data_IF_958850141012
#
_entry.id   IF_958850141012
#
_cell.length_a   1.000
_cell.length_b   1.000
_cell.length_c   1.000
_cell.angle_alpha   90.00
_cell.angle_beta   90.00
_cell.angle_gamma   90.00
#
_symmetry.space_group_name_H-M   'P 1'
#
loop_
_entity.id
_entity.type
_entity.pdbx_description
1 polymer ?
#
# COMPACT_ATOMS: atom_id res chain seq x y z
N UNK A 1 5.34 8.61 -1.91
CA UNK A 1 4.07 8.93 -1.78
C UNK A 1 3.35 7.98 -1.48
N UNK A 2 1.59 8.86 -0.95
CA UNK A 2 0.89 7.63 -0.31
C UNK A 2 -0.13 7.24 -1.48
N UNK A 3 -0.52 6.05 -1.19
CA UNK A 3 -1.57 5.74 -1.86
C UNK A 3 -2.45 4.82 -1.18
N UNK A 4 -4.02 4.98 -1.43
CA UNK A 4 -5.25 4.61 -0.85
C UNK A 4 -5.59 2.94 -2.13
N UNK A 5 -5.83 1.90 -1.11
CA UNK A 5 -6.22 1.10 -1.42
C UNK A 5 -7.49 0.66 -2.43
N UNK A 6 -8.76 1.60 -1.78
CA UNK A 6 -9.74 1.53 -1.89
C UNK A 6 -10.41 3.28 -2.24
N UNK A 7 -11.33 3.16 -3.02
CA UNK A 7 -11.77 4.23 -4.16
C UNK A 7 -12.67 5.24 -2.59
N UNK A 8 -13.06 4.47 -2.08
CA UNK A 8 -14.18 5.11 -0.95
C UNK A 8 -13.22 5.72 0.28
N UNK A 9 -13.30 7.31 0.19
CA UNK A 9 -12.33 7.54 1.12
C UNK A 9 -13.41 8.05 2.57
N UNK A 10 -13.26 7.64 3.83
CA UNK A 10 -14.18 8.31 5.13
C UNK A 10 -13.61 8.56 6.22
N UNK A 11 -14.01 9.16 7.22
CA UNK A 11 -13.22 9.02 8.24
C UNK A 11 -13.93 7.80 8.94
N UNK A 12 -14.84 7.41 8.90
CA UNK A 12 -15.87 6.53 9.43
C UNK A 12 -15.36 4.53 9.12
N UNK A 13 -14.31 3.94 9.85
CA UNK A 13 -14.20 2.96 9.51
C UNK A 13 -14.75 1.74 8.31
N UNK A 14 -16.17 1.82 9.19
CA UNK A 14 -17.28 1.34 9.24
C UNK A 14 -17.75 1.44 7.65
N UNK A 15 -18.05 2.64 7.34
CA UNK A 15 -18.13 3.07 5.60
C UNK A 15 -17.71 2.04 4.81
N UNK A 16 -16.52 1.22 4.71
CA UNK A 16 -15.86 1.11 3.55
C UNK A 16 -16.84 -0.24 3.34
N UNK A 17 -17.25 -0.99 4.43
CA UNK A 17 -17.63 -2.47 4.85
C UNK A 17 -18.92 -2.08 4.29
N UNK A 18 -19.72 -1.06 4.66
CA UNK A 18 -21.10 -1.36 3.83
C UNK A 18 -21.18 -0.32 2.36
N UNK A 19 -20.30 0.22 2.09
CA UNK A 19 -19.85 0.49 0.82
C UNK A 19 -20.18 -1.10 -0.08
N UNK A 20 -21.13 -0.81 -1.61
CA UNK A 20 -21.17 -1.85 -2.13
C UNK A 20 -20.29 -1.63 -3.63
N UNK A 21 -19.59 -0.94 -3.82
CA UNK A 21 -18.19 -0.72 -4.38
C UNK A 21 -17.00 0.10 -3.66
N UNK A 22 -16.68 -0.13 -2.69
CA UNK A 22 -15.57 0.20 -2.15
C UNK A 22 -14.01 0.41 -2.84
N UNK A 23 -14.38 -0.30 -3.71
CA UNK A 23 -13.05 -0.52 -4.40
C UNK A 23 -12.89 0.48 -5.63
N UNK A 24 -14.07 0.47 -6.72
CA UNK A 24 -14.39 1.47 -7.45
C UNK A 24 -13.84 0.78 -8.61
N UNK A 25 -14.02 0.83 -10.03
CA UNK A 25 -13.61 0.43 -11.40
C UNK A 25 -12.06 0.93 -11.82
N UNK A 26 -12.16 2.01 -11.17
CA UNK A 26 -10.52 3.20 -12.10
C UNK A 26 -9.36 2.48 -10.54
N UNK A 27 -9.70 2.01 -9.87
CA UNK A 27 -8.76 1.71 -8.44
C UNK A 27 -7.53 1.05 -9.07
N UNK A 28 -7.91 -0.44 -9.58
CA UNK A 28 -6.42 -1.09 -9.69
C UNK A 28 -6.11 -0.56 -11.16
N UNK A 29 -6.70 0.51 -11.78
CA UNK A 29 -5.60 0.70 -13.09
C UNK A 29 -4.89 1.68 -12.42
N UNK A 30 -4.82 2.72 -11.30
CA UNK A 30 -4.40 3.77 -10.40
C UNK A 30 -3.43 3.43 -10.28
N UNK A 31 -3.71 2.30 -9.32
CA UNK A 31 -2.42 1.57 -8.46
C UNK A 31 -1.72 0.96 -9.23
N UNK A 32 -1.52 0.92 -10.51
CA UNK A 32 -0.89 0.02 -12.03
C UNK A 32 -0.06 0.97 -12.33
N UNK A 33 -0.75 2.48 -12.87
CA UNK A 33 -0.08 3.41 -12.95
C UNK A 33 1.33 3.93 -11.66
N UNK A 34 0.68 4.45 -10.48
CA UNK A 34 1.54 4.72 -9.70
C UNK A 34 2.50 3.84 -9.08
N UNK A 35 2.26 2.36 -9.30
CA UNK A 35 4.22 1.59 -9.33
C UNK A 35 4.79 1.73 -10.53
N UNK A 36 4.16 1.26 -11.50
CA UNK A 36 5.07 1.85 -12.86
C UNK A 36 5.82 3.32 -12.72
N UNK A 37 4.86 4.54 -12.16
CA UNK A 37 5.71 5.46 -12.45
C UNK A 37 6.68 5.59 -10.79
N UNK A 38 6.19 4.60 -9.89
CA UNK A 38 7.33 4.93 -9.08
C UNK A 38 8.38 3.83 -9.31
N UNK A 39 8.12 2.61 -9.86
CA UNK A 39 9.27 2.00 -10.20
C UNK A 39 10.52 3.03 -11.78
N UNK A 40 9.93 4.12 -12.08
CA UNK A 40 11.03 4.92 -13.17
C UNK A 40 11.48 6.02 -12.79
N UNK A 41 11.08 6.70 -11.37
CA UNK A 41 11.37 7.29 -10.91
C UNK A 41 12.41 7.25 -9.45
N UNK A 42 13.68 7.19 -9.58
CA UNK A 42 14.53 6.84 -8.30
C UNK A 42 14.35 7.42 -7.43
N UNK A 43 14.16 8.86 -7.10
CA UNK A 43 13.82 10.11 -6.34
C UNK A 43 12.68 9.74 -5.23
N UNK A 44 11.61 8.59 -5.63
CA UNK A 44 10.29 8.43 -5.17
C UNK A 44 10.32 7.13 -4.23
N UNK A 45 10.39 7.66 -2.82
CA UNK A 45 10.04 6.94 -1.94
C UNK A 45 8.35 6.19 -1.75
N UNK A 46 8.06 5.20 -1.48
CA UNK A 46 6.54 4.05 -1.67
C UNK A 46 7.07 3.88 -0.34
N UNK A 47 5.77 4.20 0.46
CA UNK A 47 5.66 3.48 1.52
C UNK A 47 4.28 3.04 1.60
N UNK A 48 4.11 2.02 2.37
CA UNK A 48 2.96 0.91 2.76
C UNK A 48 2.84 1.12 3.92
N UNK A 49 1.16 1.38 4.28
CA UNK A 49 0.63 1.75 5.45
C UNK A 49 -0.99 1.32 5.65
N UNK A 50 -1.68 0.04 4.97
CA UNK A 50 -3.17 0.09 5.03
C UNK A 50 -3.55 -0.36 6.18
N UNK A 51 -2.47 -1.05 7.00
CA UNK A 51 -2.76 -1.96 8.26
C UNK A 51 -4.02 -3.14 8.03
N UNK A 52 -4.38 -3.57 9.12
CA UNK A 52 -4.87 -4.61 8.92
C UNK A 52 -6.25 -5.14 8.00
N UNK A 53 -6.79 -3.62 7.69
CA UNK A 53 -8.35 -3.66 6.96
C UNK A 53 -7.76 -3.62 5.57
N UNK A 54 -6.41 -3.30 5.35
CA UNK A 54 -6.25 -3.50 3.77
C UNK A 54 -6.52 -4.98 3.45
N UNK A 55 -6.10 -6.10 4.21
CA UNK A 55 -7.22 -7.46 4.02
C UNK A 55 -8.79 -7.69 3.36
N UNK A 56 -9.18 -6.31 3.81
CA UNK A 56 -10.90 -6.52 3.33
C UNK A 56 -10.71 -6.54 2.05
N UNK A 57 -11.35 -7.28 1.04
CA UNK A 57 -11.71 -7.92 -0.05
C UNK A 57 -10.04 -8.17 -0.85
N UNK A 58 -9.56 -8.50 0.24
CA UNK A 58 -7.75 -9.20 -0.38
C UNK A 58 -7.36 -7.98 -1.09
N UNK A 59 -7.43 -6.74 -0.91
CA UNK A 59 -6.82 -5.58 -1.57
C UNK A 59 -5.28 -5.28 -1.24
N UNK A 60 -4.78 -5.78 -0.30
CA UNK A 60 -3.30 -5.77 -0.07
C UNK A 60 -2.86 -7.10 -0.77
N UNK A 61 -3.19 -8.40 -1.48
CA UNK A 61 -2.56 -8.98 -1.98
C UNK A 61 -2.58 -8.38 -3.57
N UNK A 62 -4.18 -8.32 -3.57
CA UNK A 62 -3.99 -7.09 -4.94
C UNK A 62 -2.75 -6.04 -5.27
N UNK A 63 -2.89 -5.06 -4.36
CA UNK A 63 -1.64 -4.17 -4.60
C UNK A 63 -0.43 -4.78 -4.49
N UNK A 64 0.37 -5.98 -3.59
CA UNK A 64 1.29 -7.13 -3.67
C UNK A 64 1.49 -7.34 -5.08
N UNK A 65 0.74 -8.55 -5.52
CA UNK A 65 0.86 -8.50 -7.20
C UNK A 65 1.08 -7.30 -8.27
N UNK A 66 0.77 -5.95 -7.84
CA UNK A 66 1.22 -4.80 -8.80
C UNK A 66 2.28 -4.25 -8.46
N UNK A 67 2.88 -4.61 -7.01
CA UNK A 67 4.14 -4.07 -6.62
C UNK A 67 5.49 -4.94 -7.10
N UNK A 68 5.08 -6.15 -6.91
CA UNK A 68 6.23 -7.39 -7.58
C UNK A 68 6.62 -6.68 -8.70
N UNK A 69 6.10 -7.06 -10.00
CA UNK A 69 6.54 -6.76 -11.08
C UNK A 69 7.31 -5.16 -10.80
N UNK A 70 6.88 -4.22 -10.49
CA UNK A 70 7.06 -2.90 -10.17
C UNK A 70 8.59 -2.69 -9.28
N UNK A 71 8.91 -3.78 -8.77
CA UNK A 71 10.03 -4.09 -7.53
C UNK A 71 11.18 -4.77 -8.77
N UNK A 72 10.85 -5.40 -9.32
CA UNK A 72 11.33 -6.18 -10.25
C UNK A 72 12.03 -5.31 -11.40
N UNK A 73 11.41 -4.27 -11.94
CA UNK A 73 11.53 -3.56 -12.99
C UNK A 73 11.96 -2.04 -12.67
N UNK A 74 12.50 -1.73 -11.13
CA UNK A 74 12.72 -0.95 -10.04
C UNK A 74 14.11 -0.57 -11.32
N UNK A 75 14.06 0.81 -11.33
CA UNK A 75 15.90 1.06 -12.13
C UNK A 75 16.87 1.00 -11.29
N UNK A 76 16.14 2.29 -10.31
CA UNK A 76 17.45 2.96 -9.09
C UNK A 76 16.19 3.43 -8.05
N UNK A 77 17.10 2.95 -6.80
CA UNK A 77 15.91 3.40 -5.42
C UNK A 77 15.83 2.60 -4.48
N UNK A 78 15.75 2.70 -3.27
CA UNK A 78 15.47 1.49 -2.16
C UNK A 78 13.72 1.16 -2.66
N UNK A 79 13.73 -0.08 -2.01
CA UNK A 79 12.41 -1.10 -2.30
C UNK A 79 11.54 0.22 -1.30
N UNK A 80 10.18 -0.57 -0.74
CA UNK A 80 9.11 0.04 -0.08
C UNK A 80 9.52 0.27 1.51
N UNK A 81 9.59 1.42 2.09
CA UNK A 81 9.22 1.52 3.04
C UNK A 81 7.94 1.00 4.17
N UNK A 82 8.10 0.67 4.93
CA UNK A 82 6.78 0.91 6.24
C UNK A 82 7.16 1.02 7.31
N UNK A 83 6.32 1.69 8.57
CA UNK A 83 6.30 2.03 10.01
C UNK A 83 6.86 0.73 10.78
N UNK A 84 6.99 -0.65 9.94
CA UNK A 84 6.34 -1.83 10.76
C UNK A 84 5.25 -2.54 10.12
N UNK A 85 5.36 -3.81 11.01
CA UNK A 85 4.25 -4.72 10.33
C UNK A 85 2.98 -4.65 11.74
N UNK A 86 1.85 -5.34 11.47
CA UNK A 86 0.77 -5.64 11.95
C UNK A 86 1.48 -7.30 12.48
N UNK A 87 0.43 -7.91 13.57
CA UNK A 87 0.68 -9.30 13.87
C UNK A 87 0.69 -10.24 12.86
N UNK A 88 -0.25 -10.04 12.13
CA UNK A 88 -0.69 -10.60 10.48
C UNK A 88 0.18 -10.41 9.72
N UNK A 89 0.73 -9.31 9.72
CA UNK A 89 1.95 -9.18 8.65
C UNK A 89 1.66 -8.25 7.68
N UNK A 90 0.34 -7.57 7.75
CA UNK A 90 0.36 -6.06 7.27
C UNK A 90 1.44 -4.80 7.62
N UNK A 91 1.83 -4.31 6.68
CA UNK A 91 2.39 -2.56 7.47
C UNK A 91 1.23 -2.24 8.22
N UNK A 92 1.93 -1.46 9.07
CA UNK A 92 1.21 -0.64 10.29
C UNK A 92 0.24 0.18 9.60
N UNK A 93 -0.69 0.99 9.87
CA UNK A 93 -1.33 2.22 9.21
C UNK A 93 -1.06 4.00 10.09
N UNK A 94 -0.35 4.48 9.76
CA UNK A 94 0.32 5.79 10.19
C UNK A 94 -0.18 6.28 11.23
N UNK A 95 -1.42 6.63 11.30
CA UNK A 95 -2.39 6.63 12.38
C UNK A 95 -2.36 5.83 13.72
N UNK A 96 -1.43 4.21 13.70
CA UNK A 96 -1.76 3.83 14.97
C UNK A 96 -0.18 3.43 15.25
N UNK A 97 1.02 4.78 14.74
CA UNK A 97 2.03 4.70 15.23
C UNK A 97 3.08 5.96 16.24
N UNK A 98 3.85 5.75 16.89
CA UNK A 98 4.18 7.28 17.09
C UNK A 98 4.39 8.20 16.29
N UNK A 99 4.38 9.31 16.32
CA UNK A 99 4.93 10.31 15.49
C UNK A 99 6.08 10.37 14.81
N UNK A 100 7.18 9.89 16.09
CA UNK A 100 8.64 9.85 15.73
C UNK A 100 9.05 8.32 15.23
N UNK A 101 8.18 8.03 14.83
CA UNK A 101 8.46 6.77 14.24
C UNK A 101 9.12 6.68 12.76
N UNK A 102 10.61 6.06 12.69
CA UNK A 102 11.27 6.39 11.45
C UNK A 102 10.72 4.64 10.21
N UNK A 103 10.62 5.59 8.88
CA UNK A 103 10.53 4.13 8.42
C UNK A 103 11.36 3.11 8.05
N UNK A 104 11.00 2.31 7.89
CA UNK A 104 12.13 0.89 7.16
C UNK A 104 11.87 0.14 6.10
N UNK A 105 12.85 -0.12 5.40
CA UNK A 105 12.98 -1.16 3.86
C UNK A 105 11.66 -1.85 4.81
N UNK A 106 10.86 -2.36 3.47
CA UNK A 106 9.69 -3.45 3.68
C UNK A 106 10.11 -4.67 3.34
N UNK A 107 10.37 -5.99 4.61
CA UNK A 107 11.13 -7.06 4.54
C UNK A 107 10.31 -8.07 3.80
N UNK A 108 9.50 -7.78 3.43
CA UNK A 108 8.32 -8.74 2.76
C UNK A 108 9.05 -9.80 1.53
N UNK A 109 9.03 -10.81 1.82
CA UNK A 109 9.73 -11.69 0.77
C UNK A 109 8.20 -11.69 -0.28
N UNK A 110 7.97 -11.39 -0.97
CA UNK A 110 7.29 -11.57 -2.09
C UNK A 110 7.09 -12.96 -2.80
N UNK A 111 6.42 -13.83 -2.51
CA UNK A 111 6.43 -15.07 -2.61
C UNK A 111 5.36 -15.71 -3.36
#
# INVERSE_FOLDING_TARGET
>A
MVVNLFARISPSPGALQRCSDPVGDRTDAVLQHWMEDWADHPSWDLWLGWGTRGALFQRDQAMLAKLEPALQSRRTGAGPFTLGSTRSGQPRHPLYVPGDRVPTPWACTVR
#
